data_IF_525423906498
#
_entry.id   IF_525423906498
#
_cell.length_a   1.000
_cell.length_b   1.000
_cell.length_c   1.000
_cell.angle_alpha   90.00
_cell.angle_beta   90.00
_cell.angle_gamma   90.00
#
_symmetry.space_group_name_H-M   'P 1'
#
loop_
_entity.id
_entity.type
_entity.pdbx_description
1 polymer ?
#
# COMPACT_ATOMS: atom_id res chain seq x y z
N UNK A 1 8.94 17.14 -25.61
CA UNK A 1 8.67 17.96 -24.57
C UNK A 1 8.70 17.10 -23.64
N UNK A 2 9.96 16.93 -22.33
CA UNK A 2 9.80 15.58 -22.05
C UNK A 2 8.97 15.98 -20.74
N UNK A 3 7.70 15.76 -20.30
CA UNK A 3 7.14 15.35 -18.70
C UNK A 3 7.47 14.68 -17.99
N UNK A 4 8.51 14.92 -17.00
CA UNK A 4 8.79 14.68 -15.84
C UNK A 4 7.89 13.95 -15.53
N UNK A 5 8.04 12.62 -14.49
CA UNK A 5 6.93 12.00 -13.45
C UNK A 5 7.40 13.14 -12.35
N UNK A 6 6.38 13.57 -11.89
CA UNK A 6 6.15 14.78 -11.19
C UNK A 6 5.97 13.88 -9.12
N UNK A 7 6.70 13.77 -8.68
CA UNK A 7 6.35 12.98 -7.83
C UNK A 7 6.72 14.25 -6.54
N UNK A 8 5.22 14.54 -5.94
CA UNK A 8 4.75 14.59 -4.82
C UNK A 8 4.95 13.98 -3.85
N UNK A 9 6.09 13.67 -3.03
CA UNK A 9 6.11 12.96 -2.04
C UNK A 9 6.13 14.33 -0.51
N UNK A 10 4.98 13.88 0.10
CA UNK A 10 4.69 14.42 1.04
C UNK A 10 5.68 13.79 2.57
N UNK A 11 6.16 14.73 2.97
CA UNK A 11 7.31 13.81 4.34
C UNK A 11 6.30 13.39 5.57
N UNK A 12 6.29 11.79 5.96
CA UNK A 12 5.63 11.36 6.79
C UNK A 12 5.11 12.51 7.94
N UNK A 13 4.11 12.60 8.04
CA UNK A 13 3.36 13.86 9.35
C UNK A 13 3.22 12.59 10.39
N UNK A 14 5.20 13.00 11.44
CA UNK A 14 4.80 12.43 12.35
C UNK A 14 4.40 11.28 12.74
N UNK A 15 4.66 9.99 12.97
CA UNK A 15 4.65 8.62 13.85
C UNK A 15 3.70 9.10 15.19
N UNK A 16 3.73 10.22 15.87
CA UNK A 16 3.26 10.95 17.06
C UNK A 16 1.80 10.24 17.68
N UNK A 17 1.04 9.33 16.59
CA UNK A 17 -0.50 9.32 16.89
C UNK A 17 -0.06 8.25 17.48
N UNK A 18 0.79 7.29 17.53
CA UNK A 18 1.20 5.95 18.61
C UNK A 18 1.11 6.00 20.20
N UNK A 19 1.08 7.23 20.67
CA UNK A 19 1.18 7.55 22.19
C UNK A 19 0.18 7.02 22.83
N UNK A 20 -0.70 6.09 22.41
CA UNK A 20 -2.32 5.78 23.08
C UNK A 20 -2.21 4.48 23.34
N UNK A 21 -1.50 3.82 23.17
CA UNK A 21 -1.62 2.38 23.46
C UNK A 21 -0.56 1.93 24.09
N UNK A 22 0.64 2.65 25.17
CA UNK A 22 1.15 1.95 26.13
C UNK A 22 1.10 3.47 27.29
N UNK A 23 0.06 2.81 28.18
CA UNK A 23 0.16 3.01 30.05
C UNK A 23 1.52 2.47 30.17
N UNK A 24 2.71 3.08 30.59
CA UNK A 24 4.28 3.46 31.22
C UNK A 24 3.53 3.58 32.19
N UNK A 25 4.16 3.15 33.83
CA UNK A 25 3.93 3.52 34.54
C UNK A 25 4.48 4.84 34.90
N UNK A 26 4.02 5.94 35.52
CA UNK A 26 5.24 7.48 35.80
C UNK A 26 5.45 6.91 36.97
N UNK A 27 6.92 6.78 37.23
CA UNK A 27 7.40 6.62 38.24
C UNK A 27 8.40 7.74 37.83
N UNK A 28 8.20 9.38 38.52
CA UNK A 28 8.97 10.31 38.42
C UNK A 28 9.94 10.61 39.51
N UNK A 29 11.11 10.10 38.88
CA UNK A 29 12.36 10.93 39.83
C UNK A 29 13.16 11.48 38.87
N UNK A 30 14.12 12.26 38.93
CA UNK A 30 14.76 12.80 37.69
C UNK A 30 16.24 12.64 37.55
N UNK A 31 16.41 12.90 36.26
CA UNK A 31 17.78 12.43 35.85
C UNK A 31 17.50 12.92 33.94
N UNK A 32 18.64 13.65 33.94
CA UNK A 32 18.21 13.62 32.25
C UNK A 32 17.61 12.33 31.16
N UNK A 33 16.85 12.60 30.70
CA UNK A 33 16.53 11.61 29.69
C UNK A 33 17.59 12.02 28.18
N UNK A 34 18.47 11.43 28.20
CA UNK A 34 19.69 10.87 26.99
C UNK A 34 18.48 9.62 26.41
N UNK A 35 17.98 10.69 25.05
CA UNK A 35 17.61 9.87 24.46
C UNK A 35 18.51 8.87 23.45
N UNK A 36 18.62 7.91 23.77
CA UNK A 36 19.75 6.77 23.94
C UNK A 36 19.46 6.71 22.24
N UNK A 37 20.07 7.34 20.54
CA UNK A 37 19.86 7.24 19.50
C UNK A 37 20.16 5.85 19.35
N UNK A 38 19.49 4.43 19.45
CA UNK A 38 19.92 3.06 18.78
C UNK A 38 19.62 2.43 17.20
N UNK A 39 20.62 3.23 16.65
CA UNK A 39 21.46 3.14 15.15
C UNK A 39 20.97 1.36 14.98
N UNK A 40 20.09 0.82 14.30
CA UNK A 40 20.45 -0.62 14.11
C UNK A 40 21.21 -1.43 13.85
N UNK A 41 21.87 -2.57 14.18
CA UNK A 41 23.57 -2.61 13.85
C UNK A 41 23.57 -2.79 12.32
N UNK A 42 24.95 -2.39 12.31
CA UNK A 42 25.17 -2.50 10.69
C UNK A 42 24.55 -3.46 9.48
N UNK A 43 25.06 -4.58 10.12
CA UNK A 43 24.42 -5.56 9.26
C UNK A 43 23.06 -5.97 8.71
N UNK A 44 22.19 -5.40 9.81
CA UNK A 44 20.53 -5.64 9.59
C UNK A 44 20.24 -4.61 8.74
N UNK A 45 20.97 -2.80 8.28
CA UNK A 45 20.93 -1.87 7.50
C UNK A 45 20.95 -2.57 6.01
N UNK A 46 22.48 -3.04 5.77
CA UNK A 46 22.94 -4.11 5.04
C UNK A 46 22.02 -5.09 4.33
N UNK A 47 21.41 -6.42 4.90
CA UNK A 47 20.47 -6.80 4.91
C UNK A 47 19.06 -6.30 4.42
N UNK A 48 18.92 -4.76 4.59
CA UNK A 48 17.56 -4.31 4.20
C UNK A 48 17.50 -4.08 2.80
N UNK A 49 19.09 -2.91 2.66
CA UNK A 49 19.03 -2.79 1.51
C UNK A 49 19.53 -3.91 0.42
N UNK A 50 19.84 -4.71 0.74
CA UNK A 50 20.05 -5.89 -0.23
C UNK A 50 18.72 -6.60 -0.37
N UNK A 51 17.76 -7.09 0.23
CA UNK A 51 16.58 -7.20 0.37
C UNK A 51 15.30 -6.38 -0.30
N UNK A 52 15.64 -4.81 -0.36
CA UNK A 52 14.99 -3.57 -0.86
C UNK A 52 15.34 -4.02 -2.31
N UNK A 53 16.73 -4.06 -2.77
CA UNK A 53 17.26 -4.09 -4.27
C UNK A 53 16.88 -5.61 -4.63
N UNK A 54 16.83 -6.70 -4.43
CA UNK A 54 16.42 -7.67 -4.74
C UNK A 54 14.68 -7.66 -4.88
N UNK A 55 14.22 -7.25 -3.80
CA UNK A 55 12.31 -6.75 -4.39
C UNK A 55 12.21 -6.07 -5.51
N UNK A 56 13.21 -5.40 -5.28
CA UNK A 56 12.71 -3.49 -6.81
C UNK A 56 13.15 -4.22 -7.69
N UNK A 57 14.36 -5.25 -8.04
CA UNK A 57 14.88 -5.71 -9.42
C UNK A 57 14.01 -6.84 -10.07
N UNK A 58 13.19 -7.64 -8.81
CA UNK A 58 12.22 -8.79 -8.95
C UNK A 58 11.12 -8.19 -9.96
N UNK A 59 10.66 -7.03 -9.28
CA UNK A 59 9.03 -6.68 -10.19
C UNK A 59 9.76 -5.49 -11.31
N UNK A 60 10.81 -5.14 -11.47
CA UNK A 60 11.32 -4.85 -12.76
C UNK A 60 11.78 -5.66 -13.74
N UNK A 61 11.61 -6.92 -13.31
CA UNK A 61 11.50 -7.60 -14.49
C UNK A 61 10.48 -7.81 -15.32
N UNK A 62 9.24 -7.37 -14.82
CA UNK A 62 7.81 -7.46 -15.71
C UNK A 62 7.53 -6.07 -15.63
N UNK A 63 8.41 -5.03 -15.11
CA UNK A 63 7.81 -3.61 -15.07
C UNK A 63 9.10 -2.89 -15.35
N UNK A 64 9.17 -2.71 -16.68
CA UNK A 64 10.08 -1.89 -17.08
C UNK A 64 10.00 -0.66 -17.08
N UNK A 65 11.47 0.01 -16.73
CA UNK A 65 11.23 1.70 -17.14
C UNK A 65 10.57 2.34 -16.15
N UNK A 66 10.36 1.54 -14.82
CA UNK A 66 9.53 2.39 -13.84
C UNK A 66 9.61 2.43 -12.78
N UNK A 67 11.52 1.88 -12.48
CA UNK A 67 11.74 1.67 -11.34
C UNK A 67 11.70 2.54 -10.33
N UNK A 68 11.68 3.96 -10.34
CA UNK A 68 11.39 5.04 -9.17
C UNK A 68 10.07 4.77 -8.69
N UNK A 69 9.50 4.20 -9.50
CA UNK A 69 7.57 4.19 -9.16
C UNK A 69 7.39 2.83 -8.40
N UNK A 70 8.56 1.98 -8.67
CA UNK A 70 8.63 0.07 -7.97
C UNK A 70 9.44 0.80 -6.69
N UNK A 71 10.59 1.51 -6.46
CA UNK A 71 11.01 2.24 -5.17
C UNK A 71 10.29 2.68 -4.28
N UNK A 72 9.31 3.74 -4.96
CA UNK A 72 8.16 4.78 -4.04
C UNK A 72 7.50 3.74 -3.25
N UNK A 73 6.37 2.85 -4.25
CA UNK A 73 5.56 2.21 -3.85
C UNK A 73 6.51 1.01 -2.74
N UNK A 74 7.46 0.74 -2.82
CA UNK A 74 7.96 -0.38 -2.27
C UNK A 74 8.57 -0.14 -0.81
N UNK A 75 9.03 1.33 -0.54
CA UNK A 75 9.28 2.14 0.54
C UNK A 75 7.78 2.58 1.28
N UNK A 76 6.98 2.71 0.59
CA UNK A 76 5.14 2.96 1.32
C UNK A 76 5.34 1.83 1.87
N UNK A 77 5.70 0.71 1.54
CA UNK A 77 5.07 -0.32 2.14
C UNK A 77 5.82 -0.83 3.10
N UNK A 78 7.12 -0.87 3.22
CA UNK A 78 8.11 -0.98 4.14
C UNK A 78 7.86 0.01 5.44
N UNK A 79 7.13 1.75 5.21
CA UNK A 79 6.92 2.47 5.89
C UNK A 79 5.63 1.99 6.73
N UNK A 80 4.74 1.33 6.13
CA UNK A 80 3.26 1.19 6.67
C UNK A 80 2.41 1.87 5.86
N UNK A 81 2.70 2.42 4.80
CA UNK A 81 1.92 3.52 4.11
C UNK A 81 0.94 3.33 3.28
N UNK A 82 0.51 3.79 2.85
CA UNK A 82 -0.69 4.07 1.00
C UNK A 82 -0.54 4.58 0.26
N UNK A 83 -0.51 4.09 -0.80
CA UNK A 83 -0.17 5.07 -2.06
C UNK A 83 -1.16 5.46 -2.92
N UNK A 84 -1.87 6.71 -3.93
CA UNK A 84 -2.54 7.13 -4.38
C UNK A 84 -1.64 7.12 -6.13
N UNK A 85 -2.47 6.27 -6.76
CA UNK A 85 -1.40 6.92 -7.93
C UNK A 85 -3.03 7.89 -8.87
N UNK A 86 -2.51 8.87 -9.40
CA UNK A 86 -3.34 9.80 -10.56
C UNK A 86 -2.63 9.65 -11.91
N UNK A 87 -4.03 9.27 -12.61
CA UNK A 87 -3.16 8.42 -13.99
C UNK A 87 -4.40 8.48 -14.93
N UNK A 88 -4.25 8.34 -15.90
CA UNK A 88 -4.88 7.89 -17.74
C UNK A 88 -4.56 6.75 -17.41
N UNK A 89 -6.09 5.46 -17.89
CA UNK A 89 -5.70 4.11 -18.04
C UNK A 89 -4.61 3.30 -18.91
N UNK A 90 -4.52 2.47 -18.40
CA UNK A 90 -3.21 1.18 -19.07
C UNK A 90 -2.20 1.40 -18.89
N UNK A 91 -1.45 1.95 -17.83
CA UNK A 91 0.18 2.22 -17.79
C UNK A 91 0.45 0.68 -16.72
N UNK A 92 -0.27 -0.33 -16.71
CA UNK A 92 0.23 -0.76 -16.11
C UNK A 92 0.47 -1.28 -14.22
N UNK A 93 -0.64 -0.24 -13.47
CA UNK A 93 -0.30 -0.41 -11.76
C UNK A 93 -1.11 -1.57 -11.75
N UNK A 94 -2.30 -2.53 -12.45
CA UNK A 94 -2.51 -3.55 -11.67
C UNK A 94 -1.40 -4.52 -11.72
N UNK A 95 -0.29 -4.82 -12.46
CA UNK A 95 0.78 -5.50 -12.91
C UNK A 95 2.01 -5.17 -11.75
N UNK A 96 1.57 -3.71 -11.67
CA UNK A 96 2.39 -3.41 -10.39
C UNK A 96 2.29 -3.70 -8.92
N UNK A 97 1.08 -3.69 -8.37
CA UNK A 97 0.57 -4.03 -7.45
C UNK A 97 0.47 -5.59 -7.19
N UNK A 98 0.20 -6.94 -8.70
CA UNK A 98 -0.09 -8.19 -8.39
C UNK A 98 2.06 -8.47 -8.45
N UNK A 99 2.85 -7.69 -8.94
CA UNK A 99 3.81 -8.05 -8.93
C UNK A 99 4.83 -8.16 -7.73
N UNK A 100 4.47 -6.95 -7.11
CA UNK A 100 4.90 -6.48 -5.84
C UNK A 100 4.42 -7.86 -4.55
N UNK A 101 3.07 -7.78 -4.66
CA UNK A 101 2.58 -9.20 -4.14
C UNK A 101 3.58 -10.32 -4.13
N UNK A 102 3.28 -10.94 -5.44
CA UNK A 102 3.91 -12.19 -5.73
C UNK A 102 5.29 -11.86 -5.34
N UNK A 103 6.25 -10.95 -5.82
CA UNK A 103 7.52 -10.70 -4.53
C UNK A 103 7.34 -10.82 -2.96
N UNK A 104 6.40 -10.67 -2.48
CA UNK A 104 6.43 -10.83 -1.39
C UNK A 104 5.92 -12.29 -0.53
N UNK A 105 5.33 -12.70 -0.99
CA UNK A 105 4.35 -14.29 -1.11
C UNK A 105 3.30 -13.82 -0.43
N UNK A 106 2.75 -12.15 -0.92
CA UNK A 106 1.65 -11.56 -0.41
C UNK A 106 0.49 -12.02 -0.86
N UNK A 107 -0.38 -11.61 -0.37
CA UNK A 107 -2.18 -11.88 -0.78
C UNK A 107 -2.92 -10.52 -1.09
N UNK A 108 -2.92 -10.80 -2.59
CA UNK A 108 -3.42 -9.73 -3.18
C UNK A 108 -5.38 -9.63 -3.87
N UNK A 109 -5.35 -8.70 -3.21
CA UNK A 109 -6.78 -8.73 -3.92
C UNK A 109 -7.38 -7.25 -4.99
N UNK A 110 -7.95 -7.26 -6.02
CA UNK A 110 -8.27 -6.28 -6.65
C UNK A 110 -10.08 -5.78 -6.52
N UNK A 111 -9.77 -4.58 -6.32
CA UNK A 111 -11.27 -3.65 -6.59
C UNK A 111 -11.79 -2.97 -7.25
N UNK A 112 -12.48 -2.92 -8.04
CA UNK A 112 -13.20 -1.66 -8.87
C UNK A 112 -14.34 -1.18 -8.05
N UNK A 113 -13.69 0.22 -8.00
CA UNK A 113 -14.66 1.40 -7.86
C UNK A 113 -15.70 1.80 -8.66
N UNK A 114 -17.24 1.24 -8.39
CA UNK A 114 -18.18 1.56 -8.65
C UNK A 114 -19.64 2.48 -8.16
N UNK A 115 -20.15 3.06 -8.81
CA UNK A 115 -21.25 3.99 -8.04
C UNK A 115 -21.97 2.69 -7.24
N UNK A 116 -22.65 1.46 -7.52
CA UNK A 116 -22.68 0.54 -7.00
C UNK A 116 -22.15 -0.34 -5.49
N UNK A 117 -21.06 0.20 -5.24
CA UNK A 117 -19.90 -0.57 -4.35
C UNK A 117 -20.36 0.04 -3.34
N UNK A 118 -20.86 -0.97 -2.05
CA UNK A 118 -21.35 -0.88 -1.14
C UNK A 118 -20.05 -0.98 -0.19
N UNK A 119 -20.14 -0.27 1.15
CA UNK A 119 -18.85 -0.29 2.07
C UNK A 119 -18.75 -2.06 2.82
N UNK A 120 -19.89 -2.71 2.84
CA UNK A 120 -19.76 -4.54 3.16
C UNK A 120 -19.09 -5.36 1.97
N UNK A 121 -18.83 -4.43 1.04
CA UNK A 121 -18.02 -4.77 -0.15
C UNK A 121 -16.49 -5.00 0.59
N UNK A 122 -16.31 -3.45 0.79
CA UNK A 122 -14.72 -3.50 1.22
C UNK A 122 -14.14 -4.33 2.51
N UNK A 123 -15.34 -4.35 3.87
CA UNK A 123 -14.93 -4.27 5.24
C UNK A 123 -15.94 -5.38 5.32
N UNK A 124 -16.46 -6.30 4.12
CA UNK A 124 -17.05 -7.68 5.13
C UNK A 124 -18.20 -7.11 5.13
N UNK A 125 -19.34 -8.65 6.09
CA UNK A 125 -20.74 -8.72 5.88
C UNK A 125 -20.57 -10.08 6.71
N UNK A 126 -21.62 -10.61 7.65
CA UNK A 126 -21.77 -11.67 8.77
C UNK A 126 -23.10 -12.20 8.12
N UNK A 127 -23.18 -13.14 7.73
CA UNK A 127 -24.05 -13.59 6.41
C UNK A 127 -24.80 -14.98 7.60
N UNK A 128 -26.41 -15.43 7.44
CA UNK A 128 -26.46 -16.22 8.29
C UNK A 128 -26.31 -17.92 7.85
N UNK A 129 -25.85 -18.92 8.39
CA UNK A 129 -25.22 -19.71 7.59
C UNK A 129 -26.40 -20.94 8.12
N UNK A 130 -27.29 -21.86 7.32
CA UNK A 130 -28.10 -22.50 7.98
C UNK A 130 -27.85 -23.63 8.10
N UNK A 131 -26.81 -23.88 7.67
CA UNK A 131 -25.98 -25.35 7.90
C UNK A 131 -25.28 -25.56 9.56
N UNK A 132 -24.66 -23.94 9.91
CA UNK A 132 -24.44 -24.06 11.30
C UNK A 132 -24.92 -23.37 12.30
N UNK A 133 -26.22 -22.29 11.63
CA UNK A 133 -27.29 -21.77 12.70
C UNK A 133 -26.45 -20.91 13.37
N UNK A 134 -25.42 -20.13 12.63
CA UNK A 134 -24.94 -18.99 12.92
C UNK A 134 -24.61 -17.73 12.18
N UNK A 135 -24.11 -16.75 12.43
CA UNK A 135 -23.64 -15.45 12.19
C UNK A 135 -22.03 -16.06 11.37
N UNK A 136 -22.01 -16.08 10.14
CA UNK A 136 -20.63 -16.29 9.86
C UNK A 136 -19.86 -15.29 8.69
N UNK A 137 -19.08 -14.93 9.67
CA UNK A 137 -18.48 -13.54 8.78
C UNK A 137 -17.59 -14.07 7.42
N UNK A 138 -18.02 -12.96 6.34
CA UNK A 138 -17.18 -13.29 5.21
C UNK A 138 -16.14 -12.07 5.22
N UNK A 139 -14.88 -12.00 4.61
CA UNK A 139 -14.26 -10.67 4.45
C UNK A 139 -14.31 -10.00 3.19
N UNK A 140 -14.28 -9.12 3.52
CA UNK A 140 -14.60 -8.17 2.30
C UNK A 140 -12.86 -8.17 1.86
N UNK A 141 -13.07 -7.27 0.45
CA UNK A 141 -11.79 -7.69 -0.12
C UNK A 141 -10.37 -6.63 0.35
N UNK A 142 -10.65 -5.69 1.20
CA UNK A 142 -9.69 -5.56 1.84
C UNK A 142 -8.35 -6.65 2.71
N UNK A 143 -9.31 -7.66 3.00
CA UNK A 143 -8.53 -8.73 3.90
C UNK A 143 -7.52 -9.74 2.87
N UNK A 144 -6.53 -8.88 2.87
CA UNK A 144 -5.07 -8.90 1.86
C UNK A 144 -4.34 -7.79 2.15
N UNK A 145 -2.77 -8.59 2.28
CA UNK A 145 -1.83 -7.94 2.26
C UNK A 145 -1.90 -6.71 1.36
N UNK A 146 -2.03 -6.92 -0.12
CA UNK A 146 -1.38 -5.53 -1.19
C UNK A 146 -2.85 -5.55 -1.55
N UNK A 147 -4.27 -4.29 -1.77
CA UNK A 147 -5.01 -4.37 -1.95
C UNK A 147 -5.03 -3.07 -3.18
N UNK A 148 -5.22 -3.68 -4.27
CA UNK A 148 -5.39 -2.61 -5.58
C UNK A 148 -7.25 -1.54 -5.65
N UNK A 149 -7.30 -0.95 -5.00
CA UNK A 149 -8.76 0.10 -5.21
C UNK A 149 -8.31 0.99 -7.04
N UNK A 150 -9.09 0.42 -7.74
CA UNK A 150 -9.43 1.04 -9.12
C UNK A 150 -10.20 2.00 -9.18
N UNK A 151 -10.25 3.62 -9.11
CA UNK A 151 -10.98 4.24 -9.88
C UNK A 151 -11.76 4.82 -8.27
N UNK A 152 -10.96 4.86 -7.40
CA UNK A 152 -11.43 5.34 -5.75
C UNK A 152 -12.35 6.32 -5.65
N UNK A 153 -12.57 7.53 -6.68
CA UNK A 153 -13.16 8.24 -6.80
C UNK A 153 -15.11 8.17 -7.33
N UNK A 154 -14.94 6.65 -8.05
CA UNK A 154 -16.09 6.43 -8.48
C UNK A 154 -17.08 5.72 -7.25
N UNK A 155 -16.58 5.68 -6.56
CA UNK A 155 -17.69 4.89 -5.06
C UNK A 155 -17.75 6.67 -4.51
N UNK A 156 -19.07 6.05 -3.84
CA UNK A 156 -20.07 6.67 -2.91
C UNK A 156 -19.41 6.96 -1.75
N UNK A 157 -19.27 8.47 -1.03
CA UNK A 157 -18.59 8.78 0.13
C UNK A 157 -18.40 7.30 1.18
N UNK A 158 -19.68 6.80 1.59
CA UNK A 158 -19.56 5.82 2.48
C UNK A 158 -18.69 4.67 2.21
N UNK A 159 -18.46 4.33 1.31
CA UNK A 159 -17.71 3.03 0.45
C UNK A 159 -15.93 3.57 0.56
N UNK A 160 -16.09 4.68 -0.16
CA UNK A 160 -14.35 5.53 0.52
C UNK A 160 -14.12 5.92 2.02
N UNK A 161 -15.09 5.99 2.66
CA UNK A 161 -14.57 6.28 4.03
C UNK A 161 -14.23 5.11 4.64
N UNK A 162 -15.11 3.68 4.44
CA UNK A 162 -15.02 2.18 5.11
C UNK A 162 -13.92 1.99 4.93
N UNK A 163 -13.14 2.21 3.48
CA UNK A 163 -11.73 1.96 2.99
C UNK A 163 -10.66 2.72 3.81
N UNK A 164 -10.49 4.51 3.90
CA UNK A 164 -9.72 4.87 4.71
C UNK A 164 -10.02 4.57 6.23
N UNK A 165 -10.73 4.33 6.86
CA UNK A 165 -10.76 3.67 8.17
C UNK A 165 -10.45 3.03 8.33
N UNK A 166 -10.16 1.55 7.51
CA UNK A 166 -9.44 0.20 7.52
C UNK A 166 -8.20 0.66 7.49
N UNK A 167 -7.86 1.74 6.11
CA UNK A 167 -6.76 2.00 6.41
C UNK A 167 -5.85 2.74 7.41
N UNK A 168 -6.54 3.81 8.11
CA UNK A 168 -6.12 4.46 9.26
C UNK A 168 -6.05 3.47 10.67
N UNK A 169 -7.00 2.07 10.95
CA UNK A 169 -6.73 1.61 11.94
C UNK A 169 -6.32 0.12 11.39
N UNK A 170 -6.03 -0.55 10.56
CA UNK A 170 -5.42 -1.27 10.45
C UNK A 170 -6.24 -2.35 10.94
N UNK A 171 -7.51 -2.14 10.65
CA UNK A 171 -8.58 -3.03 11.34
C UNK A 171 -10.23 -2.48 11.16
N UNK A 172 -11.29 -3.52 10.97
CA UNK A 172 -12.46 -3.56 11.15
C UNK A 172 -13.43 -4.47 11.45
N UNK A 173 -14.02 -2.92 12.14
CA UNK A 173 -15.71 -3.66 12.92
C UNK A 173 -16.66 -4.13 11.86
N UNK A 174 -17.07 -5.21 12.33
CA UNK A 174 -18.46 -5.54 11.89
C UNK A 174 -18.65 -6.21 12.76
N UNK A 175 -20.30 -6.06 12.97
CA UNK A 175 -21.42 -6.36 13.82
C UNK A 175 -21.07 -6.58 15.48
N UNK A 176 -19.90 -5.40 15.74
CA UNK A 176 -19.74 -5.75 17.25
C UNK A 176 -18.26 -6.41 17.09
N UNK A 177 -17.80 -6.95 16.32
CA UNK A 177 -16.90 -7.73 16.52
C UNK A 177 -15.37 -6.77 15.26
N UNK A 178 -14.60 -6.52 16.30
CA UNK A 178 -13.09 -6.10 15.57
C UNK A 178 -12.25 -6.92 14.88
N UNK A 179 -11.79 -6.93 13.57
CA UNK A 179 -10.90 -7.87 13.44
C UNK A 179 -9.60 -7.19 12.72
N UNK A 180 -8.77 -7.51 12.46
CA UNK A 180 -7.42 -7.09 12.37
C UNK A 180 -7.05 -7.14 10.83
N UNK A 181 -6.50 -6.45 9.94
CA UNK A 181 -6.03 -6.77 9.02
C UNK A 181 -4.87 -7.59 8.70
N UNK A 182 -4.49 -8.15 7.66
CA UNK A 182 -3.51 -9.08 7.71
C UNK A 182 -1.95 -8.19 7.52
N UNK A 183 -1.00 -7.88 8.70
CA UNK A 183 0.30 -7.28 8.51
C UNK A 183 1.09 -8.18 7.39
N UNK A 184 2.22 -7.49 5.83
CA UNK A 184 1.80 -5.98 5.79
C UNK A 184 0.78 -5.89 5.41
N UNK A 185 0.00 -4.58 5.45
CA UNK A 185 -0.89 -4.29 5.14
C UNK A 185 -0.99 -2.86 4.00
N UNK A 186 -1.51 -2.92 2.70
CA UNK A 186 -1.12 -1.95 1.99
C UNK A 186 -2.35 -1.48 1.04
N UNK A 187 -2.71 -0.50 0.90
CA UNK A 187 -3.50 0.05 -0.20
C UNK A 187 -2.83 1.14 -1.58
N UNK A 188 -2.81 0.40 -2.68
CA UNK A 188 -2.92 0.94 -3.38
C UNK A 188 -4.38 1.48 -4.34
N UNK A 189 -4.55 3.09 -4.32
CA UNK A 189 -5.48 3.24 -4.74
C UNK A 189 -5.26 4.25 -5.97
N UNK A 190 -6.01 4.29 -7.42
CA UNK A 190 -5.98 4.97 -7.93
C UNK A 190 -7.28 6.02 -8.82
N UNK A 191 -7.02 7.23 -8.87
CA UNK A 191 -8.03 7.88 -8.95
C UNK A 191 -8.03 8.32 -10.27
N UNK A 192 -8.85 8.92 -11.32
CA UNK A 192 -8.67 9.98 -12.80
C UNK A 192 -9.00 10.97 -12.59
N UNK A 193 -8.18 12.40 -12.20
CA UNK A 193 -9.09 13.76 -11.86
C UNK A 193 -10.16 14.34 -13.27
N UNK A 194 -9.30 13.58 -14.32
CA UNK A 194 -10.19 14.22 -15.38
C UNK A 194 -11.41 13.83 -16.04
N UNK A 195 -11.98 12.97 -15.12
CA UNK A 195 -13.59 12.14 -14.83
C UNK A 195 -14.09 12.66 -13.72
N UNK A 196 -15.14 13.60 -14.41
CA UNK A 196 -15.73 14.84 -13.53
C UNK A 196 -17.28 14.25 -13.79
N UNK A 197 -17.79 13.11 -14.53
CA UNK A 197 -19.12 12.78 -14.19
C UNK A 197 -19.25 11.59 -13.67
N UNK A 198 -20.09 11.64 -12.72
CA UNK A 198 -20.49 10.75 -11.67
C UNK A 198 -19.43 10.11 -10.76
N UNK A 199 -18.60 11.18 -10.80
CA UNK A 199 -17.35 11.02 -9.37
C UNK A 199 -17.60 11.72 -8.39
N UNK A 200 -16.93 11.40 -6.95
CA UNK A 200 -17.09 11.42 -5.96
C UNK A 200 -15.55 12.31 -5.64
N UNK A 201 -15.35 13.37 -5.69
CA UNK A 201 -13.76 13.38 -5.26
C UNK A 201 -13.41 12.90 -3.55
N UNK A 202 -11.89 12.76 -3.70
CA UNK A 202 -11.98 12.84 -2.40
C UNK A 202 -11.18 14.57 -1.98
N UNK A 203 -11.61 14.41 -0.83
CA UNK A 203 -11.46 16.05 0.17
C UNK A 203 -9.49 15.84 0.44
N UNK A 204 -9.40 16.63 0.19
CA UNK A 204 -7.86 17.10 1.13
C UNK A 204 -7.71 16.29 1.94
N UNK A 205 -8.84 16.12 3.08
CA UNK A 205 -8.34 15.62 4.75
C UNK A 205 -8.11 14.04 4.45
N UNK A 206 -8.82 13.57 3.15
CA UNK A 206 -8.55 12.09 2.34
C UNK A 206 -7.64 11.76 2.13
N UNK A 207 -7.15 13.12 1.51
CA UNK A 207 -6.01 12.67 0.72
C UNK A 207 -5.10 12.48 1.38
N UNK A 208 -5.00 12.83 2.66
CA UNK A 208 -3.65 12.82 3.53
C UNK A 208 -3.41 11.83 4.02
N UNK A 209 -4.58 10.83 4.00
CA UNK A 209 -4.45 9.27 4.39
C UNK A 209 -3.34 8.41 3.46
N UNK A 210 -2.58 8.73 2.13
CA UNK A 210 -2.00 8.40 1.45
C UNK A 210 -0.64 9.10 1.57
N UNK A 211 0.33 8.12 1.91
CA UNK A 211 1.20 8.40 2.00
C UNK A 211 2.08 9.14 1.12
N UNK A 212 1.95 8.54 -0.11
CA UNK A 212 2.39 8.94 -1.18
C UNK A 212 1.54 9.33 -2.39
N UNK A 213 1.41 10.27 -3.20
CA UNK A 213 0.41 10.46 -4.29
C UNK A 213 1.36 10.59 -5.58
N UNK A 214 1.36 9.71 -6.40
CA UNK A 214 2.53 9.09 -8.01
C UNK A 214 1.29 9.77 -9.08
N UNK A 215 2.27 10.36 -9.96
CA UNK A 215 1.89 10.39 -11.06
C UNK A 215 3.06 9.87 -11.42
N UNK A 216 1.94 9.38 -12.87
CA UNK A 216 2.33 7.90 -13.42
C UNK A 216 1.89 8.56 -15.10
N UNK A 217 3.18 9.29 -15.58
CA UNK A 217 3.53 9.78 -16.87
C UNK A 217 3.28 8.55 -17.61
N UNK A 218 2.80 8.79 -19.12
CA UNK A 218 3.39 8.06 -20.36
C UNK A 218 4.78 7.90 -20.37
N UNK A 219 5.45 6.18 -20.84
CA UNK A 219 6.29 5.91 -21.14
C UNK A 219 7.39 7.07 -21.72
N UNK A 220 8.42 7.36 -22.08
CA UNK A 220 9.14 8.08 -23.06
C UNK A 220 9.08 7.64 -24.49
N UNK A 221 9.32 8.16 -25.72
CA UNK A 221 9.33 7.39 -26.99
C UNK A 221 10.00 6.32 -26.95
N UNK A 222 11.18 6.27 -26.76
CA UNK A 222 12.36 5.28 -26.39
C UNK A 222 12.19 4.10 -25.52
N UNK A 223 11.88 4.30 -24.39
CA UNK A 223 11.49 3.33 -23.91
C UNK A 223 9.69 2.65 -23.94
N UNK A 224 8.48 3.65 -24.75
CA UNK A 224 7.55 3.04 -25.48
C UNK A 224 8.23 1.88 -26.57
N UNK A 225 9.13 2.29 -27.16
CA UNK A 225 9.64 1.27 -28.43
C UNK A 225 9.92 -0.11 -27.58
N UNK A 226 11.34 0.39 -26.74
CA UNK A 226 11.24 -0.99 -25.49
C UNK A 226 10.60 -1.73 -25.40
N UNK A 227 9.81 -1.21 -24.86
CA UNK A 227 8.35 -1.83 -24.39
C UNK A 227 7.83 -3.23 -25.14
N UNK A 228 7.24 -2.39 -26.83
CA UNK A 228 6.82 -2.77 -27.96
C UNK A 228 7.69 -3.72 -27.98
N UNK A 229 9.41 -3.56 -28.47
CA UNK A 229 9.90 -4.74 -29.05
C UNK A 229 10.35 -5.62 -27.68
N UNK A 230 10.04 -5.85 -26.45
CA UNK A 230 10.12 -6.54 -25.49
C UNK A 230 9.01 -7.37 -25.25
N UNK A 231 7.87 -6.73 -26.01
CA UNK A 231 6.25 -7.48 -25.06
C UNK A 231 6.76 -9.32 -26.29
N UNK A 232 7.56 -9.42 -27.06
CA UNK A 232 7.76 -11.24 -27.64
C UNK A 232 8.79 -11.96 -26.72
N UNK A 233 9.77 -10.96 -25.90
CA UNK A 233 10.89 -12.39 -25.42
C UNK A 233 11.60 -12.32 -24.02
N UNK A 234 10.69 -11.42 -22.94
CA UNK A 234 11.17 -11.39 -21.68
C UNK A 234 9.97 -11.83 -20.62
N UNK A 235 10.18 -12.93 -19.62
CA UNK A 235 9.92 -13.52 -18.67
C UNK A 235 8.12 -12.72 -18.12
N UNK A 236 7.23 -13.56 -18.01
CA UNK A 236 5.96 -12.87 -18.01
C UNK A 236 5.68 -13.01 -16.34
N UNK A 237 5.07 -12.43 -15.94
CA UNK A 237 4.23 -12.46 -14.76
C UNK A 237 4.32 -13.80 -13.99
N UNK A 238 3.80 -15.09 -14.86
CA UNK A 238 3.87 -15.96 -14.46
C UNK A 238 5.10 -17.03 -14.06
N UNK A 239 6.12 -16.47 -14.67
CA UNK A 239 7.49 -17.19 -14.10
C UNK A 239 7.93 -16.14 -12.72
N UNK A 240 7.42 -15.23 -12.77
CA UNK A 240 7.51 -14.65 -11.48
C UNK A 240 7.75 -15.16 -10.04
N UNK A 241 8.64 -15.42 -9.02
CA UNK A 241 8.67 -15.79 -7.51
C UNK A 241 9.10 -15.07 -6.72
N UNK A 242 8.28 -15.63 -5.86
CA UNK A 242 8.78 -14.94 -4.57
C UNK A 242 9.89 -14.62 -3.98
N UNK A 243 10.71 -13.24 -3.62
CA UNK A 243 12.20 -13.51 -3.02
C UNK A 243 11.79 -12.86 -1.50
N UNK A 244 10.66 -12.31 -1.03
CA UNK A 244 10.63 -12.33 0.25
C UNK A 244 9.24 -12.77 0.74
N UNK A 245 9.13 -12.28 2.36
CA UNK A 245 7.92 -13.14 2.56
C UNK A 245 7.20 -11.97 3.38
N UNK A 246 5.96 -11.57 3.76
CA UNK A 246 5.63 -10.96 4.57
C UNK A 246 5.88 -10.30 6.09
N UNK A 247 6.43 -11.47 6.12
CA UNK A 247 7.51 -11.08 8.09
C UNK A 247 8.54 -10.54 7.41
N UNK A 248 9.32 -10.61 6.46
CA UNK A 248 10.58 -10.10 6.18
C UNK A 248 10.40 -8.57 5.87
N UNK A 249 9.11 -8.44 5.36
CA UNK A 249 8.61 -6.92 5.23
C UNK A 249 7.51 -6.56 6.99
N UNK A 250 7.93 -6.70 7.35
CA UNK A 250 7.03 -6.56 8.55
C UNK A 250 8.66 -6.20 9.33
N UNK A 251 9.78 -7.00 9.70
CA UNK A 251 10.93 -6.97 9.78
C UNK A 251 11.72 -5.28 9.45
N UNK A 252 11.63 -5.07 7.69
CA UNK A 252 11.94 -4.16 7.35
C UNK A 252 11.33 -3.18 7.82
N UNK A 253 9.85 -2.96 8.46
CA UNK A 253 9.12 -1.73 9.22
C UNK A 253 9.62 -1.51 10.50
N UNK A 254 10.47 -2.90 10.66
CA UNK A 254 10.86 -2.19 12.10
C UNK A 254 11.88 -1.81 12.12
N UNK A 255 13.03 -2.02 11.12
CA UNK A 255 13.97 -1.44 11.36
C UNK A 255 14.16 0.03 10.48
N UNK A 256 12.73 0.29 9.66
CA UNK A 256 13.10 1.78 9.34
C UNK A 256 12.42 2.34 10.21
N UNK A 257 11.80 1.98 11.63
CA UNK A 257 10.99 3.11 12.52
C UNK A 257 12.04 3.22 13.38
N UNK A 258 13.00 2.50 13.84
CA UNK A 258 14.35 2.26 14.17
C UNK A 258 15.41 3.62 13.84
N UNK A 259 15.40 4.17 12.73
CA UNK A 259 16.46 4.93 12.21
C UNK A 259 15.75 6.16 12.56
N UNK A 260 16.43 6.89 12.99
CA UNK A 260 16.46 8.07 13.41
C UNK A 260 17.48 9.36 13.09
N UNK A 261 17.16 10.17 12.10
CA UNK A 261 18.35 11.02 11.12
C UNK A 261 17.75 12.39 12.04
N UNK A 262 19.22 12.74 12.41
CA UNK A 262 19.51 13.56 13.49
C UNK A 262 19.00 15.08 12.72
#
# INVERSE_FOLDING_TARGET
MTEASTVTARPPRCLVHCAHLHRADRLQHGGETLLTTTIPAPERIDRFADLFETIVSNVETVIQGKREIIELVAMSLMAEGHVLIEDVPGVGKTLLAKSLARSLDCRFHRVQFTPDLLPSDITGVSIWDRAKTEFVFKPGAIFANIVLGDEINRAGPKTQAALLEAMEELQVTVDGVTRPLPPPFMVIATQNPLEHEGTYPLPESQLDRFMMRLVVGYPTHSKEIQILETHGTHSSFDDLKPMATAEDVREMGEIARNIHVA
#
